data_IF_990872726722
#
_entry.id   IF_990872726722
#
_cell.length_a   1.000
_cell.length_b   1.000
_cell.length_c   1.000
_cell.angle_alpha   90.00
_cell.angle_beta   90.00
_cell.angle_gamma   90.00
#
_symmetry.space_group_name_H-M   'P 1'
#
loop_
_entity.id
_entity.type
_entity.pdbx_description
1 polymer ?
#
# COMPACT_ATOMS: atom_id res chain seq x y z
N UNK A 1 2.19 -37.38 16.98
CA UNK A 1 4.08 -37.15 15.97
C UNK A 1 4.43 -36.11 17.04
N UNK A 2 5.18 -36.55 17.67
CA UNK A 2 6.48 -36.00 18.67
C UNK A 2 7.17 -35.52 17.88
N UNK A 3 7.44 -34.27 17.59
CA UNK A 3 8.13 -33.43 17.12
C UNK A 3 9.81 -33.26 17.96
N UNK A 4 10.47 -34.06 17.58
CA UNK A 4 11.97 -33.95 18.55
C UNK A 4 12.48 -33.00 17.70
N UNK A 5 12.62 -32.05 18.99
CA UNK A 5 13.72 -30.71 18.46
C UNK A 5 14.98 -31.26 18.28
N UNK A 6 15.67 -31.03 17.55
CA UNK A 6 17.25 -31.01 17.27
C UNK A 6 18.58 -30.69 18.54
N UNK A 7 18.79 -31.89 19.66
CA UNK A 7 19.91 -31.06 20.51
C UNK A 7 20.45 -29.94 20.39
N UNK A 8 20.27 -29.15 21.51
CA UNK A 8 21.25 -27.55 21.46
C UNK A 8 22.84 -27.78 21.30
N UNK A 9 23.31 -26.64 20.84
CA UNK A 9 25.15 -27.40 21.26
C UNK A 9 25.17 -26.78 22.22
N UNK A 10 24.84 -26.36 23.35
CA UNK A 10 24.65 -26.55 24.68
C UNK A 10 24.50 -28.06 25.52
N UNK A 11 23.37 -28.78 25.02
CA UNK A 11 23.31 -30.14 24.91
C UNK A 11 24.49 -30.55 24.82
N UNK A 12 24.71 -30.52 23.37
CA UNK A 12 25.69 -31.49 22.72
C UNK A 12 27.84 -31.66 23.46
N UNK A 13 27.45 -30.31 23.95
CA UNK A 13 28.64 -29.60 25.10
C UNK A 13 29.24 -30.30 26.35
N UNK A 14 27.56 -30.33 26.98
CA UNK A 14 27.58 -31.22 28.08
C UNK A 14 27.33 -32.47 28.14
N UNK A 15 27.25 -33.29 26.42
CA UNK A 15 27.97 -34.75 26.51
C UNK A 15 28.67 -34.89 26.29
N UNK A 16 30.09 -34.08 25.48
CA UNK A 16 31.52 -33.99 25.28
C UNK A 16 31.73 -34.02 26.81
N UNK A 17 31.93 -33.31 27.91
CA UNK A 17 32.22 -33.23 29.17
C UNK A 17 31.85 -34.00 29.81
N UNK A 18 30.30 -34.81 30.03
CA UNK A 18 29.71 -36.51 30.80
C UNK A 18 31.02 -37.51 30.41
N UNK A 19 31.02 -37.32 28.68
CA UNK A 19 31.85 -38.43 28.34
C UNK A 19 33.37 -38.58 28.51
N UNK A 20 34.13 -37.11 28.70
CA UNK A 20 35.46 -36.82 29.41
C UNK A 20 35.89 -37.94 30.62
N UNK A 21 34.46 -37.40 31.69
CA UNK A 21 34.61 -37.77 32.60
C UNK A 21 34.26 -39.31 33.05
N UNK A 22 33.90 -40.18 31.65
CA UNK A 22 33.58 -41.39 31.35
C UNK A 22 34.83 -41.96 30.53
N UNK A 23 35.89 -41.63 30.49
CA UNK A 23 37.05 -42.13 29.90
C UNK A 23 37.50 -41.85 28.45
N UNK A 24 36.56 -40.48 27.81
CA UNK A 24 36.81 -39.51 26.77
C UNK A 24 38.06 -38.96 27.14
N UNK A 25 39.51 -39.03 26.48
CA UNK A 25 40.70 -38.33 26.26
C UNK A 25 40.70 -37.22 26.70
N UNK A 26 41.41 -36.10 27.24
CA UNK A 26 41.22 -34.83 26.80
C UNK A 26 41.27 -34.18 25.30
N UNK A 27 42.45 -34.94 25.00
CA UNK A 27 42.54 -34.65 23.32
C UNK A 27 41.28 -34.46 22.33
N UNK A 28 40.76 -35.61 22.99
CA UNK A 28 39.36 -36.17 21.99
C UNK A 28 38.43 -35.37 22.35
N UNK A 29 37.96 -35.05 23.72
CA UNK A 29 37.24 -34.17 24.14
C UNK A 29 37.34 -32.56 23.31
N UNK A 30 38.58 -32.38 23.23
CA UNK A 30 38.79 -30.96 23.13
C UNK A 30 38.27 -30.77 21.64
N UNK A 31 38.99 -31.66 21.24
CA UNK A 31 38.48 -31.86 19.55
C UNK A 31 36.98 -32.00 19.20
N UNK A 32 36.35 -32.78 20.31
CA UNK A 32 34.58 -32.82 19.79
C UNK A 32 34.22 -31.18 20.17
N UNK A 33 34.74 -30.35 20.86
CA UNK A 33 34.22 -29.48 21.59
C UNK A 33 34.49 -28.06 20.03
N UNK A 34 35.63 -28.50 19.61
CA UNK A 34 36.19 -27.65 18.52
C UNK A 34 35.22 -28.02 17.65
N UNK A 35 35.24 -29.21 16.94
CA UNK A 35 34.29 -29.57 15.98
C UNK A 35 32.36 -28.93 15.78
N UNK A 36 31.89 -29.15 17.39
CA UNK A 36 30.71 -28.61 17.59
C UNK A 36 30.74 -27.41 17.56
N UNK A 37 31.79 -26.29 17.80
CA UNK A 37 31.80 -24.76 17.70
C UNK A 37 31.83 -24.39 16.18
N UNK A 38 32.44 -25.03 15.67
CA UNK A 38 32.76 -24.93 14.05
C UNK A 38 31.46 -25.06 13.66
N UNK A 39 30.59 -26.36 13.97
CA UNK A 39 29.28 -26.82 13.06
C UNK A 39 28.37 -25.95 13.63
N UNK A 40 28.48 -25.14 14.75
CA UNK A 40 27.59 -24.46 15.01
C UNK A 40 27.89 -22.81 14.32
N UNK A 41 29.10 -22.49 14.23
CA UNK A 41 29.21 -21.42 13.34
C UNK A 41 28.97 -21.62 11.83
N UNK A 42 28.91 -22.58 10.76
CA UNK A 42 28.62 -23.04 9.72
C UNK A 42 26.89 -22.66 9.70
N UNK A 43 26.36 -23.28 10.98
CA UNK A 43 24.95 -23.46 10.63
C UNK A 43 24.41 -22.02 10.81
N UNK A 44 25.10 -20.93 11.93
CA UNK A 44 24.53 -20.17 11.64
C UNK A 44 24.94 -19.27 10.80
N UNK A 45 26.01 -19.21 9.61
CA UNK A 45 26.12 -18.63 8.67
C UNK A 45 24.96 -19.18 7.44
N UNK A 46 25.11 -20.46 7.50
CA UNK A 46 23.94 -20.84 6.56
C UNK A 46 22.22 -20.50 6.90
N UNK A 47 22.28 -20.05 8.36
CA UNK A 47 20.56 -19.38 8.49
C UNK A 47 20.79 -18.17 7.82
N UNK A 48 21.91 -17.10 8.42
CA UNK A 48 22.09 -16.08 7.51
C UNK A 48 21.76 -16.39 5.85
N UNK A 49 22.48 -16.50 5.10
CA UNK A 49 22.45 -17.07 4.00
C UNK A 49 21.30 -17.30 3.69
N UNK A 50 20.43 -18.09 3.88
CA UNK A 50 18.93 -18.65 3.70
C UNK A 50 17.92 -17.21 4.18
N UNK A 51 18.52 -16.42 5.05
CA UNK A 51 17.59 -15.59 5.30
C UNK A 51 17.58 -14.02 4.19
N UNK A 52 18.68 -13.73 3.84
CA UNK A 52 19.37 -13.02 2.76
C UNK A 52 18.17 -13.34 1.29
N UNK A 53 18.63 -14.69 1.07
CA UNK A 53 17.90 -14.98 -0.24
C UNK A 53 16.27 -15.26 0.27
N UNK A 54 15.90 -15.57 0.84
CA UNK A 54 14.23 -15.34 1.38
C UNK A 54 14.05 -13.80 1.22
N UNK A 55 14.60 -12.73 1.28
CA UNK A 55 14.66 -11.67 1.70
C UNK A 55 14.81 -10.99 0.32
N UNK A 56 15.49 -11.05 -0.86
CA UNK A 56 16.03 -11.03 -2.27
C UNK A 56 15.26 -11.88 -2.66
N UNK A 57 14.40 -13.21 -2.22
CA UNK A 57 13.36 -13.53 -3.56
C UNK A 57 11.93 -12.46 -3.21
N UNK A 58 12.07 -11.85 -1.73
CA UNK A 58 10.82 -11.23 -1.50
C UNK A 58 10.81 -9.97 -2.04
N UNK A 59 11.81 -9.43 -2.55
CA UNK A 59 12.01 -8.03 -3.26
C UNK A 59 11.53 -8.50 -4.98
N UNK A 60 12.46 -9.51 -5.20
CA UNK A 60 11.93 -9.71 -6.61
C UNK A 60 10.62 -10.25 -6.62
N UNK A 61 9.39 -10.84 -5.82
CA UNK A 61 8.20 -11.19 -6.31
C UNK A 61 7.63 -9.74 -6.29
N UNK A 62 8.33 -8.80 -5.36
CA UNK A 62 7.43 -7.64 -5.12
C UNK A 62 7.76 -6.40 -6.08
N UNK A 63 8.78 -6.96 -6.91
CA UNK A 63 9.00 -6.01 -8.49
C UNK A 63 8.27 -6.46 -9.56
N UNK A 64 8.12 -7.78 -9.34
CA UNK A 64 7.51 -8.85 -10.82
C UNK A 64 5.69 -7.94 -10.51
N UNK A 65 5.03 -8.03 -9.34
CA UNK A 65 3.65 -7.77 -9.17
C UNK A 65 3.52 -6.57 -9.56
N UNK A 66 4.69 -5.75 -8.75
CA UNK A 66 4.71 -3.81 -9.34
C UNK A 66 4.84 -4.23 -10.91
N UNK A 67 5.78 -4.73 -11.94
CA UNK A 67 5.73 -4.49 -13.45
C UNK A 67 4.21 -5.30 -13.90
N UNK A 68 3.96 -6.53 -13.27
CA UNK A 68 2.55 -7.21 -14.25
C UNK A 68 1.71 -6.52 -13.69
N UNK A 69 1.71 -5.60 -12.74
CA UNK A 69 0.72 -4.83 -12.39
C UNK A 69 -0.62 -4.09 -13.45
N UNK A 70 -1.07 -3.83 -14.03
CA UNK A 70 -1.58 -3.52 -15.53
C UNK A 70 -1.59 -1.76 -14.42
N UNK A 71 -1.31 -1.09 -15.15
CA UNK A 71 -1.30 0.77 -14.56
C UNK A 71 -2.67 0.84 -14.69
N UNK A 72 -3.64 0.86 -13.64
CA UNK A 72 -4.53 1.46 -13.32
C UNK A 72 -4.93 2.71 -13.98
N UNK A 73 -5.48 3.14 -14.78
CA UNK A 73 -5.22 4.54 -15.38
C UNK A 73 -6.23 5.69 -13.68
N UNK A 74 -5.46 6.77 -14.31
CA UNK A 74 -5.59 7.40 -12.73
C UNK A 74 -6.79 7.96 -13.35
N UNK A 75 -8.34 7.63 -12.20
CA UNK A 75 -9.11 8.09 -12.32
C UNK A 75 -10.53 6.73 -13.12
N UNK A 76 -10.60 6.10 -11.61
CA UNK A 76 -12.16 5.90 -11.49
C UNK A 76 -12.60 6.49 -10.29
N UNK A 77 -13.37 7.75 -10.48
CA UNK A 77 -13.42 8.14 -8.86
C UNK A 77 -14.85 7.31 -8.85
N UNK A 78 -14.64 6.62 -7.59
CA UNK A 78 -16.39 5.81 -7.19
C UNK A 78 -16.98 7.11 -6.49
N UNK A 79 -17.88 7.06 -7.64
CA UNK A 79 -19.03 7.85 -7.67
C UNK A 79 -19.82 7.42 -6.25
N UNK A 80 -20.16 8.98 -5.20
CA UNK A 80 -20.28 8.32 -4.11
C UNK A 80 -22.07 8.57 -3.97
N UNK A 81 -23.11 7.29 -3.56
CA UNK A 81 -24.04 7.21 -3.29
C UNK A 81 -25.05 7.95 -3.33
N UNK A 82 -24.96 8.93 -3.31
CA UNK A 82 -26.31 10.01 -2.13
C UNK A 82 -25.91 11.22 -3.65
N UNK A 83 -26.70 11.42 -4.65
CA UNK A 83 -27.01 12.58 -5.87
C UNK A 83 -27.23 13.66 -5.19
N UNK A 84 -28.03 13.85 -3.96
CA UNK A 84 -28.66 14.98 -3.64
C UNK A 84 -27.91 15.68 -2.32
N UNK A 85 -26.99 15.35 -1.56
CA UNK A 85 -26.12 15.76 -0.86
C UNK A 85 -24.98 15.77 -1.10
N UNK A 86 -24.07 15.06 -1.76
CA UNK A 86 -22.99 15.06 -2.25
C UNK A 86 -22.57 16.28 -3.31
N UNK A 87 -23.81 16.90 -4.41
CA UNK A 87 -23.36 17.84 -5.27
C UNK A 87 -23.38 19.10 -4.78
N UNK A 88 -24.28 19.13 -3.70
CA UNK A 88 -24.24 20.11 -2.79
C UNK A 88 -22.03 20.55 -1.95
N UNK A 89 -22.13 19.91 -1.65
CA UNK A 89 -20.40 19.30 -1.16
C UNK A 89 -19.64 19.35 -2.14
N UNK A 90 -20.15 19.02 -3.09
CA UNK A 90 -19.16 18.92 -4.50
C UNK A 90 -18.75 20.67 -5.41
N UNK A 91 -19.91 21.11 -5.59
CA UNK A 91 -20.47 22.44 -6.33
C UNK A 91 -19.15 23.49 -4.84
N UNK A 92 -19.21 23.37 -3.42
CA UNK A 92 -18.46 23.98 -2.64
C UNK A 92 -17.17 23.61 -2.94
N UNK A 93 -16.90 22.77 -2.92
CA UNK A 93 -15.60 22.43 -2.88
C UNK A 93 -14.80 22.59 -4.14
N UNK A 94 -15.68 22.61 -5.54
CA UNK A 94 -15.51 23.07 -6.60
C UNK A 94 -15.06 24.38 -6.61
N UNK A 95 -15.73 25.35 -6.00
CA UNK A 95 -16.12 26.71 -5.88
C UNK A 95 -14.68 27.13 -5.13
N UNK A 96 -14.48 26.61 -4.25
CA UNK A 96 -12.95 26.92 -3.01
C UNK A 96 -11.70 26.35 -3.87
N UNK A 97 -11.96 25.52 -4.53
CA UNK A 97 -10.49 25.25 -5.40
C UNK A 97 -10.31 26.01 -6.38
N UNK A 98 -11.99 26.20 -7.01
CA UNK A 98 -11.58 27.67 -7.77
C UNK A 98 -11.11 28.76 -7.72
N UNK A 99 -11.43 29.29 -6.89
CA UNK A 99 -10.88 30.46 -5.61
C UNK A 99 -9.57 30.16 -5.34
N UNK A 100 -9.11 29.42 -4.44
CA UNK A 100 -7.29 29.23 -4.78
C UNK A 100 -6.60 28.98 -5.56
N UNK A 101 -7.10 28.22 -6.91
CA UNK A 101 -6.04 28.16 -8.01
C UNK A 101 -6.48 29.99 -8.59
N UNK A 102 -6.95 30.92 -8.52
CA UNK A 102 -7.28 32.23 -8.91
C UNK A 102 -5.53 32.89 -8.38
N UNK A 103 -5.20 32.71 -7.41
CA UNK A 103 -4.18 32.68 -6.43
C UNK A 103 -2.55 32.34 -7.11
N UNK A 104 -3.07 31.34 -7.97
CA UNK A 104 -1.39 30.31 -8.15
C UNK A 104 -1.55 30.82 -9.67
N UNK A 105 -0.07 31.45 -10.67
CA UNK A 105 -0.39 31.92 -11.91
C UNK A 105 -0.19 31.07 -12.95
N UNK A 106 -0.19 29.99 -13.13
CA UNK A 106 -0.41 28.89 -13.78
C UNK A 106 -1.42 28.26 -13.75
N UNK A 107 -2.38 28.69 -13.06
CA UNK A 107 -3.22 28.05 -12.80
C UNK A 107 -4.71 28.98 -12.93
N UNK A 108 -4.33 30.04 -13.27
CA UNK A 108 -5.21 31.30 -12.89
C UNK A 108 -6.33 31.14 -13.91
N UNK A 109 -6.22 30.48 -14.93
CA UNK A 109 -7.07 30.48 -16.43
C UNK A 109 -8.22 29.45 -16.03
N UNK A 110 -7.78 28.19 -15.52
CA UNK A 110 -8.49 27.41 -15.08
C UNK A 110 -9.49 27.49 -14.08
N UNK A 111 -8.97 28.36 -12.83
CA UNK A 111 -9.60 28.83 -11.96
C UNK A 111 -10.70 29.66 -11.95
N UNK A 112 -10.70 30.61 -13.44
CA UNK A 112 -11.70 31.46 -13.36
C UNK A 112 -12.42 30.62 -14.69
N UNK A 113 -12.20 29.51 -15.25
CA UNK A 113 -12.83 28.53 -15.89
C UNK A 113 -13.90 27.95 -15.24
N UNK A 114 -13.77 27.09 -14.61
CA UNK A 114 -14.25 26.04 -13.04
C UNK A 114 -15.38 27.50 -12.42
N UNK A 115 -14.83 28.50 -11.96
CA UNK A 115 -16.38 29.35 -11.48
C UNK A 115 -16.84 30.04 -12.29
N UNK A 116 -16.77 30.22 -13.67
CA UNK A 116 -17.36 30.52 -14.56
C UNK A 116 -18.78 29.54 -15.12
N UNK A 117 -17.86 28.81 -14.99
CA UNK A 117 -18.52 26.75 -15.26
C UNK A 117 -20.09 26.82 -14.15
N UNK A 118 -19.21 27.02 -13.16
CA UNK A 118 -20.33 26.66 -11.68
C UNK A 118 -21.16 27.99 -11.58
N UNK A 119 -21.50 29.04 -12.53
CA UNK A 119 -22.48 30.31 -12.15
C UNK A 119 -23.18 30.08 -13.61
N UNK A 120 -23.02 29.46 -14.51
CA UNK A 120 -23.71 29.62 -15.60
C UNK A 120 -24.94 28.02 -15.40
N UNK A 121 -24.55 27.50 -14.34
CA UNK A 121 -25.71 26.13 -14.07
C UNK A 121 -26.86 26.92 -12.96
N UNK A 122 -27.17 27.71 -13.00
CA UNK A 122 -28.26 28.35 -12.13
C UNK A 122 -29.39 27.79 -13.20
N UNK A 123 -30.38 27.32 -13.49
CA UNK A 123 -31.48 26.70 -14.11
C UNK A 123 -31.83 28.07 -14.65
N UNK A 124 -32.62 27.66 -16.04
CA UNK A 124 -33.38 28.94 -16.52
C UNK A 124 -34.56 29.16 -15.83
N UNK A 125 -35.35 30.17 -15.38
CA UNK A 125 -36.64 30.18 -14.49
C UNK A 125 -37.54 29.77 -15.47
N UNK A 126 -37.97 28.19 -14.97
CA UNK A 126 -39.18 27.78 -16.01
C UNK A 126 -39.96 28.79 -15.26
N UNK A 127 -41.40 28.83 -16.54
CA UNK A 127 -42.23 28.82 -16.43
C UNK A 127 -42.62 30.19 -17.88
N UNK A 128 -42.67 29.70 -19.09
CA UNK A 128 -43.41 30.47 -20.29
C UNK A 128 -45.13 29.75 -20.12
N UNK A 129 -46.19 30.48 -19.82
CA UNK A 129 -47.47 30.02 -19.50
C UNK A 129 -47.69 30.47 -21.37
N UNK A 130 -48.05 29.01 -21.95
CA UNK A 130 -48.40 28.81 -23.07
C UNK A 130 -49.21 29.72 -23.47
N UNK A 131 -49.28 30.35 -24.85
CA UNK A 131 -50.32 31.39 -25.70
C UNK A 131 -51.74 30.27 -25.54
N UNK A 132 -52.73 31.06 -24.76
CA UNK A 132 -53.66 31.48 -24.92
C UNK A 132 -54.45 31.58 -26.35
N UNK A 133 -55.21 30.78 -26.99
CA UNK A 133 -55.95 30.96 -28.31
C UNK A 133 -57.24 31.92 -28.83
N UNK A 134 -56.36 32.52 -29.38
CA UNK A 134 -57.42 33.40 -29.93
C UNK A 134 -58.87 34.86 -29.37
N UNK A 135 -58.81 35.56 -29.39
CA UNK A 135 -59.62 36.42 -29.68
C UNK A 135 -59.47 37.69 -30.49
N UNK A 136 -60.07 38.40 -31.50
CA UNK A 136 -60.04 39.77 -32.25
C UNK A 136 -60.46 40.93 -31.04
N UNK A 137 -59.84 41.95 -31.57
CA UNK A 137 -60.79 42.97 -31.85
C UNK A 137 -59.56 44.48 -32.20
N UNK A 138 -59.68 45.12 -33.01
CA UNK A 138 -59.95 46.32 -33.46
C UNK A 138 -59.29 47.13 -32.95
N UNK A 139 -58.70 48.72 -33.57
CA UNK A 139 -59.34 49.63 -34.43
C UNK A 139 -58.07 49.99 -35.17
#
# INVERSE_FOLDING_TARGET
MTIRHPPTVAQLLNLADRAERRGLTAAEAARLRAGLRDLASEQAAAVATVAELRNANGRLRTRLRRKAAPRRPPGRPTMPTNPGKDTDAAVRRATELGYHWLHIPAKRAAGAAVLAALTNNESPPGDLPEPIPGRHQRH
#
